data_IF_723224614023
#
_entry.id   IF_723224614023
#
_cell.length_a   1.000
_cell.length_b   1.000
_cell.length_c   1.000
_cell.angle_alpha   90.00
_cell.angle_beta   90.00
_cell.angle_gamma   90.00
#
_symmetry.space_group_name_H-M   'P 1'
#
loop_
_entity.id
_entity.type
_entity.pdbx_description
1 polymer ?
#
# COMPACT_ATOMS: atom_id res chain seq x y z
N UNK A 1 31.19 2.01 -19.63
CA UNK A 1 30.82 2.35 -19.06
C UNK A 1 29.26 1.85 -18.84
N UNK A 2 28.52 0.93 -18.89
CA UNK A 2 27.25 1.01 -18.87
C UNK A 2 26.14 0.41 -17.91
N UNK A 3 25.78 1.86 -17.15
CA UNK A 3 24.98 2.20 -16.09
C UNK A 3 23.73 1.60 -16.33
N UNK A 4 23.76 0.25 -15.75
CA UNK A 4 22.30 -0.41 -16.43
C UNK A 4 20.83 0.64 -15.13
N UNK A 5 20.65 1.32 -16.12
CA UNK A 5 19.14 2.32 -15.41
C UNK A 5 17.86 1.10 -15.45
N UNK A 6 18.34 -0.57 -14.33
CA UNK A 6 17.39 -0.73 -13.89
C UNK A 6 16.38 -0.09 -12.51
N UNK A 7 15.19 -0.28 -13.62
CA UNK A 7 14.47 0.35 -12.18
C UNK A 7 14.27 -0.55 -10.75
N UNK A 8 14.68 -0.09 -9.88
CA UNK A 8 14.88 -0.59 -8.99
C UNK A 8 13.83 -1.80 -8.60
N UNK A 9 13.66 -2.99 -8.61
CA UNK A 9 13.30 -4.01 -8.01
C UNK A 9 12.05 -3.82 -7.09
N UNK A 10 10.98 -4.13 -8.08
CA UNK A 10 9.65 -3.45 -6.86
C UNK A 10 9.98 -4.20 -5.88
N UNK A 11 9.84 -3.77 -4.30
CA UNK A 11 9.87 -4.07 -3.48
C UNK A 11 8.77 -5.11 -3.57
N UNK A 12 8.77 -6.88 -2.64
CA UNK A 12 7.60 -7.33 -2.62
C UNK A 12 7.14 -6.87 -1.79
N UNK A 13 5.68 -6.88 -1.71
CA UNK A 13 4.43 -6.68 -0.72
C UNK A 13 4.03 -7.75 0.10
N UNK A 14 4.49 -8.30 1.16
CA UNK A 14 4.11 -9.17 1.97
C UNK A 14 3.18 -9.21 2.93
N UNK A 15 2.03 -9.32 2.75
CA UNK A 15 0.92 -8.97 4.29
C UNK A 15 0.66 -10.16 4.93
N UNK A 16 1.23 -10.45 6.07
CA UNK A 16 0.49 -11.65 6.68
C UNK A 16 -0.72 -11.79 7.07
N UNK A 17 -1.69 -12.90 7.57
CA UNK A 17 -2.90 -13.07 7.81
C UNK A 17 -3.38 -11.95 8.95
N UNK A 18 -2.11 -11.53 10.34
CA UNK A 18 -2.51 -10.88 11.31
C UNK A 18 -2.73 -9.62 10.47
N UNK A 19 -1.51 -8.85 9.66
CA UNK A 19 -1.64 -7.59 9.13
C UNK A 19 -2.73 -7.70 8.42
N UNK A 20 -3.28 -8.58 7.51
CA UNK A 20 -4.79 -8.06 7.14
C UNK A 20 -5.29 -8.25 7.84
N UNK A 21 -5.91 -8.53 8.66
CA UNK A 21 -6.56 -8.82 9.59
C UNK A 21 -6.73 -7.40 10.94
N UNK A 22 -5.86 -6.60 10.73
CA UNK A 22 -5.43 -5.42 11.42
C UNK A 22 -5.57 -4.07 10.19
N UNK A 23 -5.48 -4.48 9.30
CA UNK A 23 -5.66 -3.33 7.89
C UNK A 23 -7.65 -3.51 7.75
N UNK A 24 -8.13 -4.49 7.91
CA UNK A 24 -9.46 -4.51 7.55
C UNK A 24 -10.29 -4.01 8.81
N UNK A 25 -9.24 -4.29 10.23
CA UNK A 25 -10.32 -3.34 11.15
C UNK A 25 -9.80 -1.60 10.97
N UNK A 26 -8.76 -1.16 10.07
CA UNK A 26 -8.40 0.10 10.23
C UNK A 26 -9.58 0.40 9.56
N UNK A 27 -9.90 0.23 8.54
CA UNK A 27 -10.82 0.13 7.22
C UNK A 27 -12.40 0.47 8.45
N UNK A 28 -12.39 -0.61 9.28
CA UNK A 28 -13.48 -0.44 10.09
C UNK A 28 -13.67 0.64 10.69
N UNK A 29 -12.71 1.48 10.92
CA UNK A 29 -12.71 2.30 12.31
C UNK A 29 -13.90 3.73 12.29
N UNK A 30 -14.34 4.40 13.17
CA UNK A 30 -15.06 6.19 12.95
C UNK A 30 -14.25 6.67 12.10
N UNK A 31 -15.27 7.64 11.90
CA UNK A 31 -14.81 8.62 10.94
C UNK A 31 -13.75 9.47 11.14
N UNK A 32 -13.10 10.25 12.36
CA UNK A 32 -11.53 10.30 12.72
C UNK A 32 -10.14 9.67 12.16
N UNK A 33 -10.70 8.37 11.80
CA UNK A 33 -9.91 7.58 11.38
C UNK A 33 -9.78 7.83 9.55
N UNK A 34 -10.38 8.08 8.81
CA UNK A 34 -10.80 8.23 7.73
C UNK A 34 -9.37 8.40 6.43
N UNK A 35 -8.19 9.01 6.76
CA UNK A 35 -7.01 8.72 6.23
C UNK A 35 -6.74 7.41 6.47
N UNK A 36 -6.34 6.99 7.91
CA UNK A 36 -5.66 5.72 8.17
C UNK A 36 -6.47 4.67 7.08
N UNK A 37 -8.13 4.73 7.13
CA UNK A 37 -8.72 3.65 6.63
C UNK A 37 -8.37 3.76 5.54
N UNK A 38 -7.99 4.93 4.49
CA UNK A 38 -7.86 5.04 3.28
C UNK A 38 -5.89 4.11 2.68
N UNK A 39 -5.24 4.69 3.64
CA UNK A 39 -4.09 3.86 3.64
C UNK A 39 -4.16 2.28 4.10
N UNK A 40 -4.91 1.65 4.51
CA UNK A 40 -4.77 0.58 4.73
C UNK A 40 -5.61 0.00 3.46
N UNK A 41 -6.82 0.85 2.82
CA UNK A 41 -7.29 0.11 1.58
C UNK A 41 -6.62 -0.59 0.51
N UNK A 42 -5.45 0.94 -0.03
CA UNK A 42 -4.72 1.12 -0.72
C UNK A 42 -3.77 -0.17 -0.49
N UNK A 43 -2.81 -0.52 0.50
CA UNK A 43 -2.38 -1.58 0.86
C UNK A 43 -3.39 -3.23 0.83
N UNK A 44 -3.99 -3.29 1.12
CA UNK A 44 -4.51 -4.56 0.32
C UNK A 44 -4.75 -4.73 -0.73
N UNK A 45 -5.69 -3.34 -1.31
CA UNK A 45 -5.61 -3.86 -2.72
C UNK A 45 -4.16 -4.10 -3.47
N UNK A 46 -3.26 -3.31 -3.01
CA UNK A 46 -1.83 -3.54 -3.47
C UNK A 46 -1.32 -4.92 -3.14
N UNK A 47 -2.03 -5.96 -2.00
CA UNK A 47 -1.62 -6.97 -1.55
C UNK A 47 -2.29 -7.89 -2.60
N UNK A 48 -3.44 -7.78 -3.23
CA UNK A 48 -3.91 -8.83 -4.33
C UNK A 48 -3.45 -9.06 -5.73
N UNK A 49 -2.35 -8.58 -5.77
CA UNK A 49 -1.57 -8.55 -7.13
C UNK A 49 -1.31 -7.40 -7.91
N UNK A 50 -2.40 -6.33 -7.79
CA UNK A 50 -2.84 -5.30 -8.64
C UNK A 50 -1.81 -4.14 -8.63
N UNK A 51 -1.03 -3.80 -9.59
CA UNK A 51 -0.04 -2.64 -9.69
C UNK A 51 -0.85 -1.43 -9.72
N UNK A 52 -0.09 -0.81 -9.03
CA UNK A 52 0.02 0.89 -8.70
C UNK A 52 -0.89 1.52 -9.44
N UNK A 53 -0.28 1.22 -10.80
CA UNK A 53 -1.46 2.12 -11.59
C UNK A 53 -3.25 1.88 -11.22
N UNK A 54 -3.39 0.21 -11.65
CA UNK A 54 -4.85 -0.39 -11.31
C UNK A 54 -5.30 0.02 -9.72
N UNK A 55 -4.49 -0.02 -9.24
CA UNK A 55 -5.16 0.34 -7.32
C UNK A 55 -5.70 1.92 -7.48
N UNK A 56 -4.35 2.96 -8.02
CA UNK A 56 -4.47 4.14 -8.06
C UNK A 56 -5.77 4.49 -8.71
N UNK A 57 -6.00 3.59 -9.74
CA UNK A 57 -7.41 4.28 -10.87
C UNK A 57 -8.68 3.77 -9.81
N UNK A 58 -9.02 2.45 -9.00
CA UNK A 58 -9.75 2.15 -8.39
C UNK A 58 -9.62 3.00 -7.29
N UNK A 59 -8.54 3.43 -6.27
CA UNK A 59 -9.15 4.74 -5.25
C UNK A 59 -9.07 5.91 -5.59
N UNK A 60 -9.14 6.08 -6.96
CA UNK A 60 -9.56 7.90 -7.10
C UNK A 60 -8.09 8.26 -6.30
N UNK A 61 -6.67 8.19 -6.61
CA UNK A 61 -5.89 8.80 -6.28
C UNK A 61 -4.65 8.28 -7.21
N UNK A 62 -3.42 9.10 -7.12
CA UNK A 62 -2.46 8.79 -7.58
C UNK A 62 -1.30 7.54 -7.50
N UNK A 63 -0.33 7.46 -8.94
CA UNK A 63 0.15 6.02 -8.81
C UNK A 63 1.18 6.44 -7.68
N UNK A 64 2.05 7.96 -7.61
CA UNK A 64 2.82 7.95 -6.52
C UNK A 64 2.71 7.68 -5.30
N UNK A 65 1.34 8.25 -5.10
CA UNK A 65 0.59 7.92 -3.05
C UNK A 65 0.24 6.67 -2.99
N UNK A 66 -0.19 5.98 -4.11
CA UNK A 66 -0.11 4.46 -4.04
C UNK A 66 1.25 3.62 -4.06
N UNK A 67 2.29 4.15 -4.45
CA UNK A 67 3.75 3.54 -4.27
C UNK A 67 4.13 4.21 -2.74
N UNK A 68 3.67 5.59 -2.62
CA UNK A 68 4.43 5.91 -1.49
C UNK A 68 4.18 5.10 -0.14
N UNK A 69 2.41 4.90 0.07
CA UNK A 69 1.88 4.02 1.44
C UNK A 69 2.37 2.40 1.59
N UNK A 70 2.22 2.12 -0.10
CA UNK A 70 2.83 0.80 -0.46
C UNK A 70 4.56 0.47 0.22
N UNK A 71 5.08 1.40 0.05
CA UNK A 71 7.05 1.56 0.48
C UNK A 71 7.30 1.81 2.04
N UNK A 72 5.94 2.70 2.84
CA UNK A 72 6.16 2.87 3.93
C UNK A 72 5.58 1.55 4.43
N UNK A 73 4.24 0.91 3.88
CA UNK A 73 4.35 -0.47 5.35
C UNK A 73 4.76 -1.28 4.35
N UNK A 74 5.94 -1.14 3.16
CA UNK A 74 7.43 -2.43 3.65
C UNK A 74 8.17 -2.16 4.23
N UNK A 75 8.42 -0.61 4.73
CA UNK A 75 9.30 -0.23 5.54
C UNK A 75 9.16 -0.78 6.88
N UNK A 76 7.71 -0.41 7.11
CA UNK A 76 7.60 -0.16 8.76
C UNK A 76 5.99 -1.19 9.38
N UNK A 77 5.41 -1.75 8.26
CA UNK A 77 3.94 -2.44 8.71
C UNK A 77 2.76 -1.77 8.81
N UNK A 78 1.93 -1.94 9.75
CA UNK A 78 0.95 -1.30 10.23
C UNK A 78 1.18 0.02 10.77
N UNK A 79 2.16 0.17 11.48
CA UNK A 79 2.23 1.26 12.19
C UNK A 79 2.86 2.87 11.33
N UNK A 80 3.19 2.41 10.21
CA UNK A 80 3.54 3.05 9.05
C UNK A 80 2.39 4.05 8.35
N UNK A 81 1.46 3.55 8.37
CA UNK A 81 0.40 3.94 7.54
C UNK A 81 0.11 5.42 8.37
#
# INVERSE_FOLDING_TARGET
>A
MSNPRGRPTKRKLVVSPEQKLALRQLIQQPRSSRSLAFRARIVLECARGQNNVAVAAKMHTSGFTVGMWRNRFISGGIAAL
#
